data_IF_229081448646
#
_entry.id   IF_229081448646
#
_cell.length_a   1.000
_cell.length_b   1.000
_cell.length_c   1.000
_cell.angle_alpha   90.00
_cell.angle_beta   90.00
_cell.angle_gamma   90.00
#
_symmetry.space_group_name_H-M   'P 1'
#
loop_
_entity.id
_entity.type
_entity.pdbx_description
1 polymer ?
#
# COMPACT_ATOMS: atom_id res chain seq x y z
N UNK A 1 -22.40 -14.21 -13.64
CA UNK A 1 -23.70 -13.22 -13.21
C UNK A 1 -24.68 -14.39 -12.94
N UNK A 2 -25.49 -13.73 -11.71
CA UNK A 2 -26.81 -15.10 -11.51
C UNK A 2 -27.91 -15.02 -12.72
N UNK A 3 -28.67 -16.33 -12.61
CA UNK A 3 -29.42 -16.79 -13.80
C UNK A 3 -30.18 -16.76 -13.03
N UNK A 4 -31.55 -16.05 -13.32
CA UNK A 4 -33.31 -15.81 -12.89
C UNK A 4 -34.26 -16.61 -13.91
N UNK A 5 -35.16 -16.61 -13.53
CA UNK A 5 -36.53 -17.24 -14.24
C UNK A 5 -37.81 -16.59 -13.90
N UNK A 6 -38.43 -16.83 -14.79
CA UNK A 6 -39.97 -16.13 -14.49
C UNK A 6 -40.86 -16.77 -13.47
N UNK A 7 -40.79 -16.29 -12.05
CA UNK A 7 -41.91 -16.31 -11.25
C UNK A 7 -40.51 -16.28 -9.63
N UNK A 8 -39.03 -16.36 -10.06
CA UNK A 8 -38.45 -16.26 -9.23
C UNK A 8 -38.51 -15.32 -7.89
N UNK A 9 -38.42 -15.32 -6.72
CA UNK A 9 -38.75 -14.23 -5.70
C UNK A 9 -36.94 -13.95 -5.47
N UNK A 10 -36.81 -13.11 -5.69
CA UNK A 10 -35.30 -12.43 -5.50
C UNK A 10 -35.22 -10.92 -4.67
N UNK A 11 -34.09 -10.78 -3.47
CA UNK A 11 -33.82 -10.04 -2.66
C UNK A 11 -33.12 -8.84 -3.25
N UNK A 12 -33.56 -7.86 -3.47
CA UNK A 12 -32.79 -6.34 -4.10
C UNK A 12 -32.84 -5.27 -3.18
N UNK A 13 -31.86 -5.00 -3.55
CA UNK A 13 -32.04 -3.06 -2.71
C UNK A 13 -32.08 -2.25 -4.20
N UNK A 14 -33.29 -1.63 -3.62
CA UNK A 14 -33.83 -0.21 -4.35
C UNK A 14 -32.96 0.74 -4.28
N UNK A 15 -32.36 1.03 -5.71
CA UNK A 15 -31.06 2.26 -6.13
C UNK A 15 -31.99 3.35 -6.10
N UNK A 16 -32.99 3.78 -7.23
CA UNK A 16 -33.72 4.33 -7.28
C UNK A 16 -34.84 4.47 -7.84
N UNK A 17 -36.00 5.98 -7.77
CA UNK A 17 -37.26 5.88 -7.77
C UNK A 17 -36.99 6.96 -8.73
N UNK A 18 -37.43 6.50 -10.05
CA UNK A 18 -37.96 7.40 -11.24
C UNK A 18 -39.12 7.67 -10.99
N UNK A 19 -39.49 9.28 -10.90
CA UNK A 19 -40.51 9.74 -10.85
C UNK A 19 -41.61 9.96 -12.18
N UNK A 20 -40.80 9.98 -13.11
CA UNK A 20 -41.17 10.94 -14.34
C UNK A 20 -40.50 10.09 -15.72
N UNK A 21 -40.65 8.81 -15.07
CA UNK A 21 -39.81 7.73 -16.31
C UNK A 21 -40.59 7.32 -17.13
N UNK A 22 -40.79 7.32 -18.91
CA UNK A 22 -41.89 6.23 -19.81
C UNK A 22 -41.41 4.91 -19.50
N UNK A 23 -40.69 4.18 -18.89
CA UNK A 23 -40.13 2.97 -17.93
C UNK A 23 -40.68 2.38 -16.79
N UNK A 24 -39.54 1.16 -16.31
CA UNK A 24 -39.60 1.13 -15.63
C UNK A 24 -39.17 1.97 -14.17
N UNK A 25 -39.95 2.25 -13.46
CA UNK A 25 -39.49 4.04 -12.59
C UNK A 25 -39.06 3.18 -10.95
N UNK A 26 -38.64 1.91 -10.98
CA UNK A 26 -38.24 1.39 -9.91
C UNK A 26 -36.90 1.06 -10.08
N UNK A 27 -35.66 1.54 -10.08
CA UNK A 27 -34.26 0.71 -10.48
C UNK A 27 -33.90 -0.23 -9.38
N UNK A 28 -33.61 -1.51 -9.13
CA UNK A 28 -33.30 -2.43 -8.24
C UNK A 28 -32.03 -2.88 -8.96
N UNK A 29 -31.33 -3.42 -7.55
CA UNK A 29 -29.87 -4.00 -7.43
C UNK A 29 -29.69 -5.32 -6.61
N UNK A 30 -29.12 -6.06 -7.53
CA UNK A 30 -28.20 -7.34 -6.66
C UNK A 30 -26.98 -6.91 -6.25
N UNK A 31 -26.13 -6.20 -7.35
CA UNK A 31 -24.82 -6.09 -6.91
C UNK A 31 -24.25 -4.80 -6.03
N UNK A 32 -25.24 -3.94 -5.78
CA UNK A 32 -25.05 -2.71 -4.74
C UNK A 32 -24.50 -3.17 -3.44
N UNK A 33 -23.44 -2.72 -2.74
CA UNK A 33 -23.30 -2.84 -1.27
C UNK A 33 -24.61 -2.76 -0.45
N UNK A 34 -25.51 -1.94 -0.55
CA UNK A 34 -26.62 -1.63 0.06
C UNK A 34 -27.24 -3.30 0.20
N UNK A 35 -27.18 -4.00 -0.80
CA UNK A 35 -27.91 -5.44 -0.67
C UNK A 35 -27.53 -6.11 0.62
N UNK A 36 -26.24 -6.00 -0.18
CA UNK A 36 -25.23 -6.50 1.60
C UNK A 36 -24.98 -6.09 2.61
N UNK A 37 -25.34 -4.74 3.11
CA UNK A 37 -25.48 -4.09 4.64
C UNK A 37 -27.08 -4.81 5.25
N UNK A 38 -27.97 -4.83 3.80
CA UNK A 38 -29.21 -5.11 4.68
C UNK A 38 -29.04 -6.20 4.91
N UNK A 39 -28.83 -7.38 4.24
CA UNK A 39 -28.65 -8.96 4.40
C UNK A 39 -28.34 -8.88 6.08
N UNK A 40 -27.12 -8.41 6.30
CA UNK A 40 -26.44 -8.58 7.73
C UNK A 40 -27.61 -7.79 8.50
N UNK A 41 -28.13 -6.56 8.14
CA UNK A 41 -29.40 -6.19 9.36
C UNK A 41 -30.28 -7.09 9.48
N UNK A 42 -30.56 -7.98 8.80
CA UNK A 42 -32.06 -8.48 8.81
C UNK A 42 -31.07 -10.01 9.56
N UNK A 43 -30.05 -10.75 9.30
CA UNK A 43 -29.68 -11.72 9.67
C UNK A 43 -28.66 -11.96 11.05
N UNK A 44 -28.69 -10.74 11.64
CA UNK A 44 -27.66 -10.20 13.00
C UNK A 44 -28.05 -9.48 13.74
N UNK A 45 -28.74 -9.86 14.66
CA UNK A 45 -30.06 -8.88 15.89
C UNK A 45 -28.77 -7.74 16.29
N UNK A 46 -27.52 -8.21 16.59
CA UNK A 46 -27.11 -7.49 16.97
C UNK A 46 -26.69 -6.01 16.17
N UNK A 47 -26.77 -5.75 15.14
CA UNK A 47 -27.06 -5.20 14.14
C UNK A 47 -28.30 -4.33 13.98
N UNK A 48 -29.07 -5.49 13.92
CA UNK A 48 -30.45 -4.44 14.03
C UNK A 48 -30.94 -3.48 15.55
N UNK A 49 -30.36 -4.16 16.55
CA UNK A 49 -30.88 -3.47 17.55
C UNK A 49 -29.68 -2.05 17.69
N UNK A 50 -28.50 -2.44 16.72
CA UNK A 50 -27.28 -0.92 16.93
C UNK A 50 -26.30 -1.04 17.92
N UNK A 51 -26.14 -2.36 18.33
CA UNK A 51 -25.14 -2.65 19.22
C UNK A 51 -23.83 -2.96 18.47
N UNK A 52 -24.17 -3.66 17.83
CA UNK A 52 -22.71 -3.61 16.23
C UNK A 52 -23.21 -3.19 14.97
N UNK A 53 -22.27 -2.12 14.65
CA UNK A 53 -22.63 -1.31 13.50
C UNK A 53 -21.86 -1.51 12.60
N UNK A 54 -22.23 -1.38 10.72
CA UNK A 54 -21.66 -1.82 9.96
C UNK A 54 -21.06 -0.31 9.47
N UNK A 55 -19.62 -0.18 9.14
CA UNK A 55 -18.88 1.45 8.80
C UNK A 55 -18.66 1.18 7.62
N UNK A 56 -18.62 0.11 6.68
CA UNK A 56 -18.46 0.02 5.44
C UNK A 56 -18.73 -1.07 4.91
N UNK A 57 -18.84 -1.19 3.81
CA UNK A 57 -19.07 -2.77 2.50
C UNK A 57 -18.45 -2.18 1.69
N UNK A 58 -17.90 -3.19 0.68
CA UNK A 58 -17.39 -3.49 -0.55
C UNK A 58 -17.48 -4.73 -1.23
N UNK A 59 -17.79 -4.46 -2.09
CA UNK A 59 -18.39 -6.04 -3.09
C UNK A 59 -17.54 -5.93 -3.94
N UNK A 60 -16.72 -7.02 -5.16
CA UNK A 60 -16.84 -7.40 -6.42
C UNK A 60 -18.24 -8.93 -6.27
N UNK A 61 -19.43 -8.75 -6.84
CA UNK A 61 -21.03 -9.18 -6.91
C UNK A 61 -20.55 -10.09 -7.57
N UNK A 62 -20.69 -11.27 -7.21
CA UNK A 62 -20.39 -12.88 -7.14
C UNK A 62 -19.10 -13.51 -6.76
N UNK A 63 -18.39 -12.80 -6.71
CA UNK A 63 -17.41 -13.15 -6.48
C UNK A 63 -16.80 -12.98 -4.41
N UNK A 64 -16.19 -11.69 -4.07
CA UNK A 64 -15.96 -11.94 -2.51
C UNK A 64 -16.47 -10.34 -2.28
N UNK A 65 -16.79 -9.92 -1.27
CA UNK A 65 -16.98 -8.80 -0.26
C UNK A 65 -16.34 -8.58 0.95
N UNK A 66 -16.31 -7.29 1.36
CA UNK A 66 -15.67 -7.35 2.75
C UNK A 66 -16.49 -6.36 3.58
N UNK A 67 -16.71 -6.78 4.55
CA UNK A 67 -17.52 -5.64 5.14
C UNK A 67 -17.09 -5.14 7.32
N UNK A 68 -16.63 -4.24 6.86
CA UNK A 68 -16.39 -3.36 8.42
C UNK A 68 -17.08 -3.10 8.87
N UNK A 69 -16.82 -3.89 10.83
CA UNK A 69 -17.97 -4.04 11.70
C UNK A 69 -17.15 -3.34 12.68
N UNK A 70 -17.93 -2.43 14.19
CA UNK A 70 -17.73 -2.44 14.95
C UNK A 70 -18.65 -2.25 16.29
N UNK A 71 -18.19 -3.00 17.15
CA UNK A 71 -19.31 -2.91 18.59
C UNK A 71 -19.15 -1.64 19.37
N UNK A 72 -20.10 -1.20 19.66
CA UNK A 72 -20.55 -0.27 20.75
C UNK A 72 -19.87 -0.38 22.02
N UNK A 73 -20.28 -1.73 22.57
CA UNK A 73 -19.93 -2.23 23.77
C UNK A 73 -18.72 -3.34 23.85
N UNK A 74 -17.83 -3.26 24.63
CA UNK A 74 -16.55 -3.66 24.86
C UNK A 74 -16.92 -4.72 24.92
N UNK A 75 -18.17 -5.44 25.46
CA UNK A 75 -18.07 -7.07 25.71
C UNK A 75 -18.58 -7.59 24.83
N UNK A 76 -19.05 -7.01 23.70
CA UNK A 76 -19.47 -7.79 21.68
C UNK A 76 -18.72 -7.38 21.17
N UNK A 77 -18.38 -9.17 20.59
CA UNK A 77 -17.62 -9.23 19.82
C UNK A 77 -17.89 -8.98 18.35
N UNK A 78 -17.98 -7.75 17.42
CA UNK A 78 -18.78 -7.61 16.54
C UNK A 78 -18.51 -8.74 15.12
N UNK A 79 -17.12 -8.99 14.82
CA UNK A 79 -17.15 -9.80 13.63
C UNK A 79 -17.70 -11.26 14.37
N UNK A 80 -17.37 -11.83 15.34
CA UNK A 80 -18.21 -13.06 15.90
C UNK A 80 -19.31 -12.97 16.29
N UNK A 81 -20.52 -12.15 16.23
CA UNK A 81 -21.82 -11.65 16.21
C UNK A 81 -22.09 -11.98 14.52
N UNK A 82 -21.64 -11.03 14.01
CA UNK A 82 -21.81 -11.37 12.17
C UNK A 82 -21.76 -12.77 11.42
N UNK A 83 -20.35 -13.27 11.92
CA UNK A 83 -20.63 -14.83 11.63
C UNK A 83 -21.24 -15.33 12.50
N UNK A 84 -21.78 -15.92 13.80
CA UNK A 84 -22.86 -16.45 13.88
C UNK A 84 -22.31 -17.87 14.36
N UNK A 85 -23.15 -18.58 15.06
CA UNK A 85 -22.79 -19.82 16.10
C UNK A 85 -22.19 -20.90 14.69
N UNK A 86 -20.93 -21.21 14.84
CA UNK A 86 -20.51 -22.50 13.26
C UNK A 86 -20.65 -21.45 11.91
N UNK A 87 -20.81 -20.04 11.69
CA UNK A 87 -20.82 -19.69 10.79
C UNK A 87 -22.06 -19.21 10.28
N UNK A 88 -23.12 -20.02 10.84
CA UNK A 88 -24.62 -19.74 10.84
C UNK A 88 -25.46 -18.71 9.66
N UNK A 89 -25.40 -17.60 10.34
CA UNK A 89 -25.47 -15.95 10.04
C UNK A 89 -24.38 -15.93 9.30
N UNK A 90 -23.46 -15.66 8.49
CA UNK A 90 -22.98 -15.23 7.38
C UNK A 90 -22.98 -16.35 6.21
N UNK A 91 -23.49 -17.54 6.84
CA UNK A 91 -23.06 -18.51 5.41
C UNK A 91 -25.14 -18.48 4.84
N UNK A 92 -26.16 -17.90 5.86
CA UNK A 92 -27.10 -17.36 5.34
C UNK A 92 -27.19 -16.58 4.23
N UNK A 93 -26.05 -15.63 4.50
CA UNK A 93 -25.92 -14.19 3.96
C UNK A 93 -25.23 -14.85 1.98
N UNK A 94 -24.33 -15.66 2.45
CA UNK A 94 -23.36 -16.25 1.42
C UNK A 94 -24.42 -17.03 0.24
N UNK A 95 -25.04 -17.84 1.06
CA UNK A 95 -26.24 -18.38 0.09
C UNK A 95 -27.01 -17.39 -0.73
N UNK A 96 -27.64 -16.56 0.15
CA UNK A 96 -28.66 -15.63 -1.11
C UNK A 96 -27.42 -14.86 -1.85
N UNK A 97 -26.58 -14.50 -1.74
CA UNK A 97 -25.45 -14.18 -2.84
C UNK A 97 -25.02 -14.97 -3.60
N UNK A 98 -25.16 -16.45 -3.62
CA UNK A 98 -25.19 -17.72 -4.58
C UNK A 98 -23.53 -18.12 -4.15
N UNK A 99 -23.31 -17.97 -3.28
CA UNK A 99 -21.39 -18.46 -3.19
C UNK A 99 -20.70 -17.04 -3.45
N UNK A 100 -21.09 -15.82 -2.81
CA UNK A 100 -20.23 -14.88 -2.91
C UNK A 100 -19.40 -14.63 -1.70
N UNK A 101 -17.86 -15.05 -1.32
CA UNK A 101 -17.45 -15.28 -0.05
C UNK A 101 -17.37 -13.71 0.02
N UNK A 102 -17.66 -13.86 1.57
CA UNK A 102 -17.96 -12.72 2.65
C UNK A 102 -16.47 -12.68 3.68
N UNK A 103 -15.54 -11.13 4.00
CA UNK A 103 -14.84 -11.25 5.14
C UNK A 103 -15.46 -10.14 5.72
N UNK A 104 -15.54 -10.68 7.38
CA UNK A 104 -16.31 -9.45 8.29
C UNK A 104 -15.00 -9.32 8.97
N UNK A 105 -14.39 -7.92 8.83
CA UNK A 105 -13.49 -6.87 9.27
C UNK A 105 -13.89 -6.48 10.98
N UNK A 106 -13.02 -6.32 11.28
CA UNK A 106 -12.96 -5.17 12.57
C UNK A 106 -12.88 -3.92 12.00
N UNK A 107 -13.20 -2.67 12.27
CA UNK A 107 -13.14 -1.76 11.81
C UNK A 107 -12.24 -1.03 13.42
N UNK A 108 -11.39 0.07 13.01
CA UNK A 108 -10.64 0.69 13.34
C UNK A 108 -10.14 2.12 13.17
N UNK A 109 -9.95 3.27 13.75
CA UNK A 109 -9.92 4.59 13.43
C UNK A 109 -8.78 4.65 13.25
N UNK A 110 -7.45 3.66 13.49
CA UNK A 110 -6.12 3.58 13.27
C UNK A 110 -6.18 3.12 11.74
N UNK A 111 -5.88 3.67 11.11
CA UNK A 111 -5.62 3.38 9.44
C UNK A 111 -4.52 1.75 9.55
N UNK A 112 -3.74 2.15 10.27
CA UNK A 112 -1.97 0.72 10.46
C UNK A 112 -3.04 -0.26 10.96
N UNK A 113 -4.06 -0.50 12.01
CA UNK A 113 -4.70 -1.71 12.67
C UNK A 113 -5.83 -1.86 11.29
N UNK A 114 -6.20 -0.95 10.99
CA UNK A 114 -7.65 -1.63 9.73
C UNK A 114 -7.39 -2.51 9.02
N UNK A 115 -5.93 -1.53 8.07
CA UNK A 115 -5.18 -2.43 7.19
C UNK A 115 -4.91 -3.92 7.58
N UNK A 116 -4.55 -3.89 8.53
CA UNK A 116 -4.08 -5.40 9.01
C UNK A 116 -5.28 -6.10 9.25
N UNK A 117 -6.60 -5.48 9.80
CA UNK A 117 -7.48 -6.57 9.66
C UNK A 117 -8.31 -6.71 8.61
N UNK A 118 -7.91 -5.49 7.56
CA UNK A 118 -9.06 -5.74 6.31
C UNK A 118 -7.94 -6.67 5.45
N UNK A 119 -6.89 -7.29 5.55
CA UNK A 119 -5.89 -8.11 4.38
C UNK A 119 -6.20 -9.52 5.27
N UNK A 120 -6.81 -9.71 6.37
CA UNK A 120 -7.54 -10.83 6.62
C UNK A 120 -7.60 -12.19 5.46
N UNK A 121 -7.39 -13.25 5.10
CA UNK A 121 -6.71 -14.03 6.18
C UNK A 121 -5.36 -14.14 5.99
N UNK A 122 -4.68 -13.07 5.57
CA UNK A 122 -3.10 -12.68 5.45
C UNK A 122 -2.74 -12.04 6.65
N UNK A 123 -1.75 -12.71 7.30
CA UNK A 123 -0.80 -12.06 8.50
C UNK A 123 0.28 -10.89 8.10
N UNK A 124 -0.13 -10.08 8.49
CA UNK A 124 0.84 -8.96 8.26
C UNK A 124 2.37 -8.59 9.31
N UNK A 125 3.54 -8.76 8.95
CA UNK A 125 4.33 -8.26 9.68
C UNK A 125 4.84 -6.96 10.22
N UNK A 126 4.57 -5.49 9.61
CA UNK A 126 4.71 -4.60 9.61
C UNK A 126 3.87 -3.31 8.54
N UNK A 127 3.08 -2.49 9.27
CA UNK A 127 2.60 -1.54 8.62
C UNK A 127 3.60 -0.30 8.41
N UNK A 128 3.92 0.68 7.82
CA UNK A 128 4.34 2.18 7.39
C UNK A 128 3.82 2.99 6.90
N UNK A 129 3.40 4.19 7.13
CA UNK A 129 2.98 4.96 6.34
C UNK A 129 4.08 5.75 5.92
N UNK A 130 3.65 5.95 4.12
CA UNK A 130 4.60 6.32 3.51
C UNK A 130 4.13 7.75 2.78
N UNK A 131 2.83 8.04 3.20
CA UNK A 131 2.14 9.24 2.49
C UNK A 131 0.67 9.45 3.08
N UNK A 132 0.72 10.40 4.08
CA UNK A 132 -0.57 10.67 4.96
C UNK A 132 -1.68 11.20 4.02
N UNK A 133 -1.17 12.39 3.23
CA UNK A 133 -1.93 13.63 2.52
C UNK A 133 -2.58 12.59 1.61
N UNK A 134 -1.79 11.65 0.22
CA UNK A 134 -2.59 10.67 -0.24
C UNK A 134 -2.74 9.53 -0.19
N UNK A 135 -2.58 9.19 1.35
CA UNK A 135 -3.21 8.04 1.80
C UNK A 135 -2.21 7.02 1.41
N UNK A 136 -1.39 6.90 1.50
CA UNK A 136 -0.68 5.97 0.66
C UNK A 136 0.53 5.43 2.19
N UNK A 137 0.47 3.58 2.23
CA UNK A 137 0.77 2.78 3.09
C UNK A 137 1.77 1.47 2.33
N UNK A 138 2.68 1.35 2.80
CA UNK A 138 3.38 0.20 2.75
C UNK A 138 3.14 -0.83 4.11
N UNK A 139 2.64 -2.17 3.18
CA UNK A 139 2.77 -3.59 4.39
C UNK A 139 3.13 -4.43 3.86
N UNK A 140 4.28 -4.88 4.91
CA UNK A 140 5.09 -5.91 4.73
C UNK A 140 4.26 -7.09 5.23
N UNK A 141 4.40 -8.33 4.81
CA UNK A 141 4.48 -9.82 4.90
C UNK A 141 5.82 -10.40 4.51
N UNK A 142 5.21 -11.70 5.59
CA UNK A 142 6.49 -12.90 5.41
C UNK A 142 6.24 -13.54 4.07
N UNK A 143 7.26 -13.75 3.02
CA UNK A 143 7.41 -14.42 1.85
C UNK A 143 6.17 -15.34 1.68
N UNK A 144 5.29 -16.23 2.76
CA UNK A 144 4.64 -17.69 2.50
C UNK A 144 3.06 -16.54 2.68
N UNK A 145 3.60 -15.22 2.80
CA UNK A 145 1.84 -14.64 3.18
C UNK A 145 1.80 -13.87 1.86
N UNK A 146 2.39 -13.48 1.42
CA UNK A 146 2.63 -12.62 -0.14
C UNK A 146 1.30 -12.86 -0.88
N UNK A 147 1.26 -14.02 -1.72
CA UNK A 147 0.58 -14.39 -2.93
C UNK A 147 -1.50 -14.24 -2.02
N UNK A 148 -1.72 -14.97 -0.65
CA UNK A 148 -2.74 -15.23 0.41
C UNK A 148 -2.49 -13.28 0.23
N UNK A 149 -2.32 -12.27 0.98
CA UNK A 149 -1.93 -10.82 1.10
C UNK A 149 -2.51 -10.41 0.09
N UNK A 150 -1.88 -10.39 -1.01
CA UNK A 150 -2.79 -10.24 -2.85
C UNK A 150 -3.68 -10.33 -3.21
N UNK A 151 -3.93 -12.07 -3.43
CA UNK A 151 -5.12 -12.90 -3.47
C UNK A 151 -5.06 -12.89 -4.75
N UNK A 152 -5.86 -13.72 -5.36
CA UNK A 152 -6.51 -14.13 -6.57
C UNK A 152 -6.60 -12.80 -7.75
N UNK A 153 -5.95 -12.69 -8.47
CA UNK A 153 -5.96 -11.14 -9.28
C UNK A 153 -5.62 -10.30 -8.43
N UNK A 154 -5.35 -10.02 -7.50
CA UNK A 154 -5.23 -8.51 -6.51
C UNK A 154 -6.37 -8.51 -5.91
N UNK A 155 -6.95 -9.66 -5.67
CA UNK A 155 -9.10 -9.29 -5.14
C UNK A 155 -8.48 -8.82 -3.90
N UNK A 156 -7.63 -9.27 -3.06
CA UNK A 156 -8.06 -9.34 -1.28
C UNK A 156 -7.59 -7.95 -1.36
N UNK A 157 -6.26 -7.79 -1.80
CA UNK A 157 -5.79 -6.27 -1.69
C UNK A 157 -6.19 -5.11 -2.05
N UNK A 158 -7.02 -5.47 -3.29
CA UNK A 158 -7.84 -4.59 -3.97
C UNK A 158 -9.09 -4.12 -3.42
N UNK A 159 -9.86 -5.10 -2.97
CA UNK A 159 -10.71 -4.93 -1.88
C UNK A 159 -10.14 -4.86 -0.32
N UNK A 160 -9.15 -4.61 0.10
CA UNK A 160 -8.53 -4.43 1.66
C UNK A 160 -8.34 -2.57 1.23
N UNK A 161 -7.47 -2.14 0.58
CA UNK A 161 -7.17 -0.86 -0.07
C UNK A 161 -8.85 0.29 -0.32
N UNK A 162 -9.98 -0.32 -1.06
CA UNK A 162 -11.27 0.01 -0.83
C UNK A 162 -11.88 0.54 0.68
N UNK A 163 -11.81 -0.23 1.10
CA UNK A 163 -12.94 -0.35 2.50
C UNK A 163 -12.24 0.27 3.37
N UNK A 164 -10.20 0.33 3.70
CA UNK A 164 -9.76 1.18 4.04
C UNK A 164 -9.88 2.33 4.11
N UNK A 165 -10.03 2.78 2.55
CA UNK A 165 -9.99 4.10 2.03
C UNK A 165 -8.47 4.74 1.56
N UNK A 166 -7.57 3.87 1.72
CA UNK A 166 -5.84 4.08 1.72
C UNK A 166 -5.20 3.06 0.18
N UNK A 167 -4.24 3.74 -0.70
CA UNK A 167 -3.33 2.77 -1.41
C UNK A 167 -2.58 1.97 -0.49
N UNK A 168 -2.77 0.69 -1.23
CA UNK A 168 -1.77 -0.31 0.10
C UNK A 168 -0.62 -0.83 -1.29
N UNK A 169 0.72 -0.79 -0.72
CA UNK A 169 1.71 -1.10 -1.18
C UNK A 169 2.58 -2.52 -0.60
N UNK A 170 2.09 -4.06 -1.07
CA UNK A 170 1.89 -4.74 -0.45
C UNK A 170 3.90 -5.58 -0.78
N UNK A 171 4.79 -5.78 0.21
CA UNK A 171 5.82 -6.27 -0.29
C UNK A 171 5.91 -7.45 0.69
N UNK A 172 6.97 -8.25 0.23
CA UNK A 172 7.33 -9.28 1.31
C UNK A 172 8.57 -8.76 2.21
N UNK A 173 9.04 -9.66 3.04
CA UNK A 173 10.07 -9.52 3.67
C UNK A 173 11.41 -9.29 3.05
N UNK A 174 11.47 -10.30 2.28
CA UNK A 174 12.72 -10.67 1.32
C UNK A 174 12.97 -9.72 0.06
N UNK A 175 12.04 -9.13 -0.41
CA UNK A 175 11.88 -8.07 -1.13
C UNK A 175 11.97 -6.54 -0.19
N UNK A 176 11.45 -5.79 0.82
CA UNK A 176 11.80 -5.05 1.68
C UNK A 176 13.48 -5.17 1.95
N UNK A 177 13.97 -6.39 2.50
CA UNK A 177 14.97 -6.24 2.79
C UNK A 177 15.98 -5.81 1.69
N UNK A 178 16.20 -6.72 -0.06
CA UNK A 178 16.87 -6.02 -0.79
C UNK A 178 16.46 -4.60 -1.19
N UNK A 179 15.51 -3.90 -0.91
CA UNK A 179 15.15 -2.85 -0.90
C UNK A 179 16.40 -2.00 -0.43
N UNK A 180 16.47 -1.95 0.79
CA UNK A 180 17.10 -1.78 2.37
C UNK A 180 18.51 -1.65 1.62
N UNK A 181 19.14 -3.16 0.79
CA UNK A 181 20.41 -3.19 1.03
C UNK A 181 20.64 -2.46 0.02
N UNK A 182 19.81 -2.48 -1.38
CA UNK A 182 20.18 -1.96 -2.71
C UNK A 182 20.21 -0.17 -1.84
N UNK A 183 19.67 0.67 -0.88
CA UNK A 183 19.55 1.65 -0.87
C UNK A 183 20.79 1.90 -0.05
N UNK A 184 21.00 1.10 1.15
CA UNK A 184 22.59 0.85 1.42
C UNK A 184 23.64 1.17 0.92
N UNK A 185 24.09 0.15 -0.10
CA UNK A 185 24.54 0.25 -1.07
C UNK A 185 24.81 1.41 -2.28
N UNK A 186 23.69 1.85 -2.37
CA UNK A 186 23.92 3.22 -3.20
C UNK A 186 24.12 4.44 -2.31
N UNK A 187 24.06 4.10 -1.10
CA UNK A 187 24.25 5.46 -0.09
C UNK A 187 26.05 5.50 0.17
N UNK A 188 26.33 4.13 0.38
CA UNK A 188 28.09 3.69 0.76
C UNK A 188 28.58 4.45 -0.74
N UNK A 189 28.14 3.90 -1.83
CA UNK A 189 28.89 4.54 -2.90
C UNK A 189 28.83 5.72 -3.64
N UNK A 190 27.72 6.15 -3.21
CA UNK A 190 27.90 7.66 -2.62
C UNK A 190 28.89 8.41 -2.03
N UNK A 191 28.84 8.09 -0.91
CA UNK A 191 29.97 8.27 -0.28
C UNK A 191 31.38 8.65 -0.37
N UNK A 192 31.36 6.90 -1.66
CA UNK A 192 32.88 6.60 -2.22
C UNK A 192 33.26 7.21 -3.40
N UNK A 193 31.96 8.03 -3.88
CA UNK A 193 32.54 9.06 -5.17
C UNK A 193 33.02 10.33 -4.60
N UNK A 194 32.57 10.83 -3.64
CA UNK A 194 32.54 12.09 -3.29
C UNK A 194 33.97 12.39 -2.26
N UNK A 195 34.35 10.65 -1.48
CA UNK A 195 35.82 10.66 -1.17
C UNK A 195 36.30 10.25 -2.16
N UNK A 196 36.77 10.01 -3.58
CA UNK A 196 37.63 9.87 -4.35
C UNK A 196 38.14 11.50 -4.85
N UNK A 197 37.07 12.57 -4.79
CA UNK A 197 37.74 13.58 -5.37
C UNK A 197 39.23 14.23 -4.10
N UNK A 198 39.41 13.71 -3.13
CA UNK A 198 40.69 13.66 -2.42
C UNK A 198 42.41 13.04 -3.11
N UNK A 199 41.67 12.56 -4.62
CA UNK A 199 42.98 11.81 -5.50
C UNK A 199 42.47 12.92 -6.60
N UNK A 200 41.77 13.39 -6.69
CA UNK A 200 41.50 14.90 -7.31
C UNK A 200 42.10 16.19 -6.53
N UNK A 201 42.91 16.38 -5.34
CA UNK A 201 43.17 17.38 -4.66
C UNK A 201 42.21 17.89 -4.00
N UNK A 202 41.15 17.73 -3.89
CA UNK A 202 40.42 17.90 -3.03
C UNK A 202 40.82 17.85 -1.85
N UNK A 203 41.39 18.98 -0.78
CA UNK A 203 41.56 18.85 0.84
C UNK A 203 40.33 17.40 2.21
N UNK A 204 40.89 16.94 2.93
CA UNK A 204 40.44 15.39 3.17
C UNK A 204 39.29 16.82 4.39
N UNK A 205 39.43 17.78 4.60
CA UNK A 205 38.34 18.26 5.58
C UNK A 205 37.38 18.57 4.54
N UNK A 206 37.10 19.17 3.98
CA UNK A 206 36.23 19.40 2.62
C UNK A 206 35.83 18.91 2.40
N UNK A 207 36.44 17.37 2.01
CA UNK A 207 35.70 15.76 1.60
C UNK A 207 34.62 15.69 2.62
N UNK A 208 35.31 15.61 3.93
CA UNK A 208 34.69 15.01 5.17
C UNK A 208 33.69 16.04 5.03
N UNK A 209 33.28 17.43 5.27
CA UNK A 209 32.18 18.21 5.46
C UNK A 209 30.88 18.39 4.20
N UNK A 210 31.58 17.82 2.68
CA UNK A 210 30.71 17.75 1.38
C UNK A 210 29.72 16.10 2.10
N UNK A 211 30.25 15.14 2.56
CA UNK A 211 29.58 13.98 2.84
C UNK A 211 28.72 14.17 4.27
N UNK A 212 29.23 15.07 5.09
CA UNK A 212 28.39 15.45 6.66
C UNK A 212 27.35 16.39 6.08
N UNK A 213 27.32 17.10 4.49
CA UNK A 213 26.45 17.80 4.69
C UNK A 213 25.36 16.66 3.23
N UNK A 214 25.55 15.98 3.01
CA UNK A 214 24.03 14.87 2.54
C UNK A 214 24.47 14.50 1.12
N UNK A 215 25.75 14.98 0.42
CA UNK A 215 25.73 14.94 -0.81
C UNK A 215 25.56 13.43 -1.53
N UNK A 216 24.77 13.29 -2.44
CA UNK A 216 24.12 12.02 -3.07
C UNK A 216 25.20 11.54 -4.09
N UNK A 217 26.38 11.81 -3.93
CA UNK A 217 27.57 11.17 -4.88
C UNK A 217 27.95 12.60 -6.24
N UNK A 218 28.53 12.48 -7.28
CA UNK A 218 29.53 13.18 -7.76
C UNK A 218 28.24 13.51 -8.58
N UNK A 219 27.46 13.22 -9.90
CA UNK A 219 26.57 13.55 -9.65
C UNK A 219 25.50 14.86 -9.42
N UNK A 220 24.66 14.48 -8.21
CA UNK A 220 24.38 15.73 -7.70
C UNK A 220 25.23 16.75 -7.20
N UNK A 221 26.34 16.51 -6.90
CA UNK A 221 27.16 17.71 -6.68
C UNK A 221 27.66 18.14 -7.55
N UNK A 222 27.99 17.88 -8.96
CA UNK A 222 27.99 18.56 -9.74
C UNK A 222 26.62 19.63 -10.48
N UNK A 223 25.64 18.94 -9.96
CA UNK A 223 24.73 20.11 -10.28
C UNK A 223 23.67 21.13 -9.37
N UNK A 224 24.64 20.72 -7.77
CA UNK A 224 24.60 22.19 -7.29
C UNK A 224 24.87 23.33 -7.98
N UNK A 225 24.08 24.26 -6.98
CA UNK A 225 24.53 25.65 -7.43
C UNK A 225 25.94 25.96 -6.50
N UNK A 226 26.55 27.35 -7.09
CA UNK A 226 27.57 27.41 -6.38
C UNK A 226 27.18 28.05 -5.11
N UNK A 227 25.95 28.95 -4.69
CA UNK A 227 25.42 29.22 -3.73
C UNK A 227 25.02 28.24 -2.72
N UNK A 228 24.34 27.15 -2.66
CA UNK A 228 24.68 25.91 -1.90
C UNK A 228 25.49 25.41 -1.77
N UNK A 229 27.14 25.34 -2.42
CA UNK A 229 27.90 24.57 -2.22
C UNK A 229 28.65 25.67 -1.09
N UNK A 230 28.67 27.10 -1.02
CA UNK A 230 29.34 28.11 -0.46
C UNK A 230 28.44 27.78 0.67
N UNK A 231 27.04 27.30 0.79
CA UNK A 231 26.92 26.90 2.23
C UNK A 231 27.40 25.88 3.05
N UNK A 232 27.93 24.93 2.69
CA UNK A 232 28.84 24.09 3.45
C UNK A 232 30.25 24.83 4.27
N UNK A 233 30.33 24.45 5.37
CA UNK A 233 31.27 24.93 6.27
C UNK A 233 32.91 24.79 5.42
N UNK A 234 33.48 25.60 5.52
CA UNK A 234 35.23 25.73 5.02
C UNK A 234 35.01 25.45 3.00
N UNK A 235 33.80 25.80 2.66
CA UNK A 235 33.84 25.67 1.25
C UNK A 235 33.59 27.64 -0.04
N UNK A 236 34.77 27.76 0.21
CA UNK A 236 35.02 29.04 -0.75
C UNK A 236 34.67 29.01 -2.05
N UNK A 237 34.83 30.53 -2.52
CA UNK A 237 34.98 30.31 -3.92
C UNK A 237 36.23 29.63 -5.11
N UNK A 238 37.17 29.70 -4.27
CA UNK A 238 38.33 28.85 -4.57
C UNK A 238 38.52 27.29 -4.74
N UNK A 239 37.45 27.13 -3.19
CA UNK A 239 37.40 25.76 -3.20
C UNK A 239 35.86 24.80 -4.20
N UNK A 240 35.30 25.66 -4.55
CA UNK A 240 34.19 25.43 -5.77
C UNK A 240 34.94 25.19 -7.00
N UNK A 241 35.72 26.23 -7.44
CA UNK A 241 36.27 25.91 -8.48
C UNK A 241 36.97 24.47 -8.72
N UNK A 242 37.86 23.95 -7.27
CA UNK A 242 38.70 22.45 -7.25
C UNK A 242 37.49 21.73 -7.22
N UNK A 243 36.79 21.80 -6.32
CA UNK A 243 35.48 20.74 -6.40
C UNK A 243 34.98 20.53 -7.92
N UNK A 244 34.43 21.54 -8.51
CA UNK A 244 34.31 21.32 -9.73
C UNK A 244 34.71 20.17 -10.53
N UNK A 245 36.37 20.72 -10.57
CA UNK A 245 37.31 20.04 -11.69
C UNK A 245 37.33 18.90 -10.96
N UNK A 246 37.77 18.75 -9.63
CA UNK A 246 37.89 16.90 -9.08
C UNK A 246 36.46 16.47 -9.82
N UNK A 247 35.13 16.86 -9.40
CA UNK A 247 34.30 15.84 -9.81
C UNK A 247 34.05 15.89 -11.20
N UNK A 248 33.96 16.49 -11.80
CA UNK A 248 34.34 15.84 -13.30
C UNK A 248 35.16 15.45 -13.80
N UNK A 249 36.23 15.33 -13.47
CA UNK A 249 37.47 14.10 -13.67
C UNK A 249 37.40 12.52 -12.84
N UNK A 250 36.63 12.53 -11.36
CA UNK A 250 36.42 11.33 -10.67
C UNK A 250 35.45 10.99 -11.44
N UNK A 251 34.11 11.73 -11.82
CA UNK A 251 33.21 11.00 -12.60
C UNK A 251 33.08 10.48 -13.66
N UNK A 252 34.12 10.65 -14.80
CA UNK A 252 34.16 10.18 -15.97
C UNK A 252 35.22 8.63 -15.36
N UNK A 253 36.36 8.68 -14.24
CA UNK A 253 36.43 7.59 -13.80
C UNK A 253 35.52 6.85 -13.77
N UNK A 254 34.75 7.22 -12.81
CA UNK A 254 33.46 6.54 -12.19
C UNK A 254 32.79 5.78 -13.37
N UNK A 255 32.30 6.37 -14.35
CA UNK A 255 31.53 6.07 -15.01
C UNK A 255 32.44 4.99 -16.34
N UNK A 256 33.91 5.05 -16.73
CA UNK A 256 34.74 3.89 -16.97
C UNK A 256 34.61 2.66 -16.36
N UNK A 257 34.76 3.12 -15.33
CA UNK A 257 34.69 1.36 -14.40
C UNK A 257 33.41 1.58 -14.51
N UNK A 258 32.31 1.86 -14.02
CA UNK A 258 30.90 1.11 -14.16
C UNK A 258 30.69 0.13 -16.16
N UNK A 259 31.34 1.31 -16.44
CA UNK A 259 31.33 0.57 -18.13
C UNK A 259 31.90 -0.54 -18.10
N UNK A 260 33.18 -0.65 -17.85
CA UNK A 260 34.66 -2.63 -17.78
C UNK A 260 33.39 -3.19 -16.99
N UNK A 261 32.50 -2.94 -15.44
CA UNK A 261 32.37 -3.89 -14.89
C UNK A 261 31.36 -4.21 -15.40
N UNK A 262 29.97 -3.74 -16.41
CA UNK A 262 29.31 -4.33 -16.79
C UNK A 262 29.42 -4.95 -18.27
N UNK A 263 30.63 -4.70 -18.73
CA UNK A 263 30.78 -5.83 -20.03
C UNK A 263 31.50 -7.25 -19.49
N UNK A 264 32.62 -7.30 -17.97
CA UNK A 264 33.06 -8.22 -17.49
C UNK A 264 31.41 -9.15 -16.94
N UNK A 265 30.49 -8.45 -16.46
CA UNK A 265 29.18 -9.04 -15.87
C UNK A 265 28.82 -10.34 -17.40
N UNK A 266 28.24 -9.10 -18.36
CA UNK A 266 28.21 -9.45 -19.87
C UNK A 266 28.86 -10.91 -20.43
N UNK A 267 30.36 -10.75 -20.14
CA UNK A 267 30.82 -11.75 -20.26
C UNK A 267 30.93 -12.90 -19.69
N UNK A 268 30.78 -13.11 -18.16
CA UNK A 268 30.86 -13.72 -17.62
C UNK A 268 29.01 -14.51 -17.52
N UNK A 269 28.24 -14.88 -17.67
CA UNK A 269 26.62 -15.16 -17.81
C UNK A 269 26.43 -15.53 -19.14
#
# INVERSE_FOLDING_TARGET
>A
AEAYQTGDRVRVAIVRVAKAAKGPQVIVSRTDPALLTKLFEMEVPEIYDGTVQIKGAVREAGERAKVAVISRERDVDPVGACVGMKGTRVQSIIRELRGEKIDIVEWSDDPATFVVNALSPAKVSRVSIVDEEQRIMEVVVEDKQLSLAIGKKGQNVRLAAKIVGWRIDIKSEEEKRREVEAEMARMARAVDEVRSLERHGVGEKTVHNLVEAGIHGLAHLLEMSDDELSAIDGVGPKTIEKIREAAAQAKLEWDEHDVAAEEAERLAA
#
